data_IF_066187399917
#
_entry.id   IF_066187399917
#
_cell.length_a   1.000
_cell.length_b   1.000
_cell.length_c   1.000
_cell.angle_alpha   90.00
_cell.angle_beta   90.00
_cell.angle_gamma   90.00
#
_symmetry.space_group_name_H-M   'P 1'
#
loop_
_entity.id
_entity.type
_entity.pdbx_description
1 polymer ?
#
# COMPACT_ATOMS: atom_id res chain seq x y z
N UNK A 1 -3.45 -31.84 -6.49
CA UNK A 1 -2.57 -32.41 -6.77
C UNK A 1 -3.62 -33.83 -6.48
N UNK A 2 -3.82 -34.63 -7.09
CA UNK A 2 -4.59 -35.77 -6.89
C UNK A 2 -4.01 -36.61 -5.74
N UNK A 3 -4.80 -37.03 -4.76
CA UNK A 3 -4.33 -37.94 -3.50
C UNK A 3 -5.31 -39.09 -3.08
N UNK A 4 -4.47 -39.79 -2.06
CA UNK A 4 -5.65 -40.74 -1.16
C UNK A 4 -5.33 -40.37 -0.02
N UNK A 5 -6.08 -39.91 1.05
CA UNK A 5 -6.28 -39.40 2.08
C UNK A 5 -7.19 -40.49 3.22
N UNK A 6 -6.22 -41.30 3.97
CA UNK A 6 -6.87 -42.14 4.29
C UNK A 6 -7.93 -43.04 3.50
N UNK A 7 -7.12 -43.46 2.53
CA UNK A 7 -8.57 -44.47 2.04
C UNK A 7 -9.13 -43.66 0.61
N UNK A 8 -9.55 -42.32 0.82
CA UNK A 8 -10.46 -41.89 0.15
C UNK A 8 -9.69 -40.86 -0.52
N UNK A 9 -10.15 -41.52 -1.71
CA UNK A 9 -9.58 -40.05 -3.16
C UNK A 9 -10.02 -39.07 -3.00
N UNK A 10 -8.77 -37.98 -2.76
CA UNK A 10 -9.23 -36.11 -3.15
C UNK A 10 -8.23 -35.49 -4.47
N UNK A 11 -9.45 -34.77 -4.50
CA UNK A 11 -8.47 -33.65 -5.91
C UNK A 11 -8.53 -32.83 -5.42
N UNK A 12 -8.12 -32.22 -3.95
CA UNK A 12 -7.81 -30.95 -3.70
C UNK A 12 -7.57 -31.15 -2.25
N UNK A 13 -6.94 -30.17 -1.45
CA UNK A 13 -7.59 -29.79 -0.09
C UNK A 13 -7.37 -28.45 0.28
N UNK A 14 -8.45 -28.01 1.53
CA UNK A 14 -8.12 -27.15 1.81
C UNK A 14 -7.18 -26.54 2.32
N UNK A 15 -6.70 -25.27 2.05
CA UNK A 15 -5.52 -24.56 2.64
C UNK A 15 -5.27 -23.42 3.74
N UNK A 16 -4.58 -23.14 4.33
CA UNK A 16 -4.49 -21.74 4.99
C UNK A 16 -3.94 -20.65 3.92
N UNK A 17 -3.72 -19.83 4.97
CA UNK A 17 -3.09 -19.08 4.05
C UNK A 17 -1.57 -19.29 3.73
N UNK A 18 -0.92 -19.30 4.64
CA UNK A 18 0.11 -20.12 4.65
C UNK A 18 1.23 -20.94 3.35
N UNK A 19 -0.59 -21.84 3.47
CA UNK A 19 0.54 -22.47 2.23
C UNK A 19 -0.34 -22.41 0.89
N UNK A 20 -1.49 -21.47 1.32
CA UNK A 20 -1.57 -20.61 -0.57
C UNK A 20 -0.32 -19.29 -0.28
N UNK A 21 0.84 -19.47 -0.01
CA UNK A 21 1.99 -18.49 -0.06
C UNK A 21 2.06 -17.43 0.08
N UNK A 22 1.47 -17.19 1.42
CA UNK A 22 1.79 -15.47 2.30
C UNK A 22 1.32 -16.22 3.25
N UNK A 23 1.33 -14.72 4.43
CA UNK A 23 0.67 -15.09 5.88
C UNK A 23 0.19 -13.83 6.29
N UNK A 24 -0.49 -14.13 7.57
CA UNK A 24 -1.32 -13.76 8.43
C UNK A 24 -0.75 -11.65 8.27
N UNK A 25 0.40 -11.46 8.64
CA UNK A 25 0.88 -10.02 8.38
C UNK A 25 0.38 -9.37 7.38
N UNK A 26 0.59 -10.08 5.91
CA UNK A 26 -0.69 -9.45 4.98
C UNK A 26 -1.62 -9.44 4.68
N UNK A 27 -2.48 -10.75 5.47
CA UNK A 27 -3.68 -10.81 5.36
C UNK A 27 -4.09 -10.95 6.55
N UNK A 28 -4.22 -10.36 7.51
CA UNK A 28 -4.91 -9.65 8.67
C UNK A 28 -6.18 -11.01 9.26
N UNK A 29 -7.10 -10.32 8.18
CA UNK A 29 -8.05 -11.39 8.22
C UNK A 29 -8.30 -13.03 8.14
N UNK A 30 -7.19 -13.40 8.05
CA UNK A 30 -6.77 -15.14 7.59
C UNK A 30 -6.36 -15.53 9.24
N UNK A 31 -7.73 -16.55 9.42
CA UNK A 31 -7.47 -17.24 10.96
C UNK A 31 -6.08 -18.01 11.69
N UNK A 32 -5.86 -17.71 12.51
CA UNK A 32 -4.84 -18.20 13.51
C UNK A 32 -4.25 -19.74 12.83
N UNK A 33 -5.65 -20.80 12.99
CA UNK A 33 -5.89 -21.71 12.84
C UNK A 33 -7.11 -21.95 11.87
N UNK A 34 -6.59 -22.37 10.98
CA UNK A 34 -7.42 -23.38 10.33
C UNK A 34 -7.74 -22.35 8.65
N UNK A 35 -8.33 -22.83 7.27
CA UNK A 35 -8.53 -22.83 5.88
C UNK A 35 -8.89 -21.39 5.83
N UNK A 36 -8.22 -20.37 4.88
CA UNK A 36 -8.47 -19.11 4.17
C UNK A 36 -9.87 -19.21 3.77
N UNK A 37 -10.67 -17.88 4.22
CA UNK A 37 -11.64 -18.14 3.75
C UNK A 37 -11.94 -16.67 2.49
N UNK A 38 -12.33 -17.08 1.81
CA UNK A 38 -12.33 -16.21 0.55
C UNK A 38 -13.24 -15.10 1.20
N UNK A 39 -13.70 -13.70 0.60
CA UNK A 39 -14.69 -12.67 0.31
C UNK A 39 -15.69 -13.36 -0.19
N UNK A 40 -16.98 -13.05 0.01
CA UNK A 40 -18.09 -13.25 -0.90
C UNK A 40 -18.18 -13.14 -2.20
N UNK A 41 -17.58 -12.00 -3.07
CA UNK A 41 -17.54 -11.35 -4.23
C UNK A 41 -16.23 -12.82 -5.22
N UNK A 42 -15.30 -13.29 -4.35
CA UNK A 42 -14.88 -14.73 -4.82
C UNK A 42 -15.62 -15.60 -5.73
N UNK A 43 -15.30 -15.63 -7.06
CA UNK A 43 -15.51 -16.59 -7.96
C UNK A 43 -15.06 -18.23 -7.80
N UNK A 44 -16.06 -19.24 -7.26
CA UNK A 44 -15.72 -20.78 -7.29
C UNK A 44 -14.84 -21.19 -8.77
N UNK A 45 -13.44 -21.69 -8.02
CA UNK A 45 -13.26 -22.62 -9.53
C UNK A 45 -12.47 -21.33 -10.41
N UNK A 46 -12.00 -20.16 -9.59
CA UNK A 46 -10.75 -19.50 -10.01
C UNK A 46 -9.64 -19.17 -9.56
N UNK A 47 -8.74 -19.02 -9.57
CA UNK A 47 -7.20 -19.40 -9.60
C UNK A 47 -7.21 -18.34 -7.91
N UNK A 48 -6.87 -19.42 -6.60
CA UNK A 48 -6.71 -18.51 -5.33
C UNK A 48 -5.54 -17.64 -5.48
N UNK A 49 -4.38 -17.55 -6.02
CA UNK A 49 -3.07 -16.74 -6.53
C UNK A 49 -3.98 -15.37 -7.05
N UNK A 50 -4.97 -15.94 -7.85
CA UNK A 50 -5.26 -14.60 -8.52
C UNK A 50 -5.98 -13.67 -7.67
N UNK A 51 -7.02 -14.18 -7.02
CA UNK A 51 -7.76 -13.96 -5.90
C UNK A 51 -6.97 -13.26 -4.67
N UNK A 52 -6.18 -13.69 -4.37
CA UNK A 52 -5.21 -12.73 -3.74
C UNK A 52 -4.76 -11.62 -4.30
N UNK A 53 -4.77 -11.42 -5.44
CA UNK A 53 -3.37 -10.90 -5.90
C UNK A 53 -2.18 -11.29 -5.61
N UNK A 54 -1.69 -12.61 -5.67
CA UNK A 54 -0.08 -12.56 -5.66
C UNK A 54 0.43 -13.09 -7.51
N UNK A 55 -0.52 -12.86 -7.89
CA UNK A 55 0.07 -12.70 -9.26
C UNK A 55 0.84 -11.44 -9.63
N UNK A 56 1.10 -10.73 -9.19
CA UNK A 56 2.05 -9.53 -9.12
C UNK A 56 3.53 -9.69 -9.47
N UNK A 57 4.34 -8.86 -10.31
CA UNK A 57 5.25 -8.82 -10.19
C UNK A 57 6.28 -7.91 -9.97
N UNK A 58 7.14 -8.40 -8.97
CA UNK A 58 7.96 -7.54 -7.86
C UNK A 58 9.46 -7.54 -8.47
N UNK A 59 9.75 -6.14 -8.39
CA UNK A 59 11.26 -6.08 -8.84
C UNK A 59 12.03 -5.29 -7.52
N UNK A 60 13.13 -5.97 -7.46
CA UNK A 60 13.64 -5.40 -6.46
C UNK A 60 15.22 -5.14 -6.90
N UNK A 61 15.21 -3.36 -6.88
CA UNK A 61 16.14 -2.78 -6.82
C UNK A 61 17.00 -2.34 -5.69
N UNK A 62 18.58 -2.52 -6.09
CA UNK A 62 19.70 -2.07 -5.02
C UNK A 62 19.89 -0.80 -5.74
N UNK A 63 19.51 0.49 -4.76
CA UNK A 63 19.68 1.56 -5.32
C UNK A 63 21.15 2.09 -4.68
N UNK A 64 21.49 2.85 -5.00
CA UNK A 64 23.10 3.35 -4.51
C UNK A 64 23.09 4.82 -3.87
N UNK A 65 23.51 5.37 -2.52
CA UNK A 65 23.09 6.00 -1.73
C UNK A 65 23.10 7.51 -2.97
N UNK A 66 23.80 7.89 -3.51
CA UNK A 66 24.15 8.52 -4.94
C UNK A 66 22.58 9.18 -5.46
N UNK A 67 22.05 8.19 -5.34
CA UNK A 67 20.43 8.22 -6.42
C UNK A 67 19.06 8.05 -5.62
N UNK A 68 19.45 9.00 -3.98
CA UNK A 68 17.89 9.65 -3.46
C UNK A 68 16.94 9.66 -4.57
N UNK A 69 16.87 9.84 -5.46
CA UNK A 69 15.97 10.39 -6.33
C UNK A 69 14.81 9.15 -7.01
N UNK A 70 15.84 8.26 -6.69
CA UNK A 70 15.09 6.39 -7.14
C UNK A 70 14.71 6.12 -6.38
N UNK A 71 14.84 6.23 -5.39
CA UNK A 71 14.13 6.16 -4.09
C UNK A 71 12.31 5.99 -4.08
N UNK A 72 11.95 5.82 -5.03
CA UNK A 72 10.18 5.60 -4.98
C UNK A 72 10.01 4.68 -6.42
N UNK A 73 8.54 4.51 -6.37
CA UNK A 73 8.21 4.23 -7.57
C UNK A 73 7.99 4.99 -9.02
N UNK A 74 7.87 6.80 -8.60
CA UNK A 74 7.94 7.65 -9.37
C UNK A 74 9.27 8.12 -10.07
N UNK A 75 10.12 7.88 -9.27
CA UNK A 75 11.86 8.25 -9.22
C UNK A 75 12.17 7.28 -10.23
N UNK A 76 12.16 5.97 -9.57
CA UNK A 76 12.61 4.72 -10.89
C UNK A 76 11.58 4.79 -11.78
N UNK A 77 10.58 5.02 -11.97
CA UNK A 77 9.54 5.17 -13.25
C UNK A 77 10.44 6.49 -14.32
N UNK A 78 10.87 7.73 -13.52
CA UNK A 78 11.43 8.47 -14.62
C UNK A 78 12.89 8.26 -14.99
N UNK A 79 13.70 7.63 -13.99
CA UNK A 79 14.97 7.13 -14.32
C UNK A 79 14.62 5.79 -15.30
N UNK A 80 13.77 5.07 -15.79
CA UNK A 80 13.46 3.80 -16.15
C UNK A 80 13.17 4.88 -17.80
N UNK A 81 11.86 6.01 -17.65
CA UNK A 81 11.81 5.98 -18.83
C UNK A 81 13.30 7.24 -19.50
N UNK A 82 13.77 7.61 -18.87
CA UNK A 82 15.35 8.22 -19.78
C UNK A 82 16.27 7.16 -20.08
N UNK A 83 16.25 6.33 -19.41
CA UNK A 83 17.29 4.74 -19.58
C UNK A 83 16.56 4.02 -21.52
N UNK A 84 15.34 4.04 -21.33
CA UNK A 84 14.35 3.38 -22.50
C UNK A 84 14.49 4.25 -23.48
N UNK A 85 14.48 5.26 -23.03
CA UNK A 85 14.12 6.60 -24.28
C UNK A 85 12.71 6.62 -24.61
N UNK A 86 11.89 6.74 -23.08
CA UNK A 86 10.35 6.38 -23.13
C UNK A 86 9.79 7.69 -22.84
N UNK A 87 8.63 8.30 -23.32
CA UNK A 87 7.78 9.11 -22.78
C UNK A 87 7.46 9.02 -20.94
N UNK A 88 7.93 10.00 -20.30
CA UNK A 88 7.47 9.95 -19.01
C UNK A 88 6.18 10.51 -18.57
N UNK A 89 4.98 9.85 -18.21
CA UNK A 89 3.87 10.16 -17.32
C UNK A 89 3.97 10.51 -15.92
N UNK A 90 3.85 11.65 -15.32
CA UNK A 90 3.57 12.12 -13.52
C UNK A 90 2.51 11.73 -13.39
N UNK A 91 2.28 11.07 -12.67
CA UNK A 91 0.83 10.80 -11.90
C UNK A 91 0.15 12.26 -11.84
N UNK A 92 -1.21 12.26 -11.89
CA UNK A 92 -2.18 13.68 -12.11
C UNK A 92 -2.50 13.34 -10.54
N UNK A 93 -2.37 14.29 -9.89
CA UNK A 93 -2.80 14.59 -8.81
C UNK A 93 -4.06 15.71 -8.49
N UNK A 94 -5.72 15.49 -8.93
CA UNK A 94 -6.61 15.99 -8.12
C UNK A 94 -6.81 16.20 -7.06
N UNK A 95 -6.94 17.18 -6.85
CA UNK A 95 -7.32 18.25 -5.84
C UNK A 95 -8.70 18.65 -5.37
N UNK A 96 -9.78 17.99 -4.82
CA UNK A 96 -10.80 18.68 -4.21
C UNK A 96 -10.62 19.43 -2.97
N UNK A 97 -11.10 20.36 -2.82
CA UNK A 97 -11.24 20.95 -1.55
C UNK A 97 -13.17 21.54 -1.59
N UNK A 98 -13.36 22.04 -0.14
CA UNK A 98 -14.13 22.48 0.13
C UNK A 98 -14.40 23.95 0.01
N UNK A 99 -15.29 24.30 0.35
CA UNK A 99 -15.31 26.06 0.25
C UNK A 99 -14.97 26.74 1.86
N UNK A 100 -14.93 25.61 2.81
CA UNK A 100 -13.73 26.19 3.90
C UNK A 100 -12.43 26.51 3.87
N UNK A 101 -12.06 27.90 4.66
CA UNK A 101 -10.59 27.65 4.37
C UNK A 101 -9.68 27.26 6.09
N UNK A 102 -8.55 26.76 5.37
CA UNK A 102 -7.92 25.88 6.30
C UNK A 102 -7.53 27.24 7.33
N UNK A 103 -7.05 28.09 7.38
CA UNK A 103 -6.64 29.03 7.92
C UNK A 103 -7.28 29.16 9.29
N UNK A 104 -8.84 29.24 9.29
CA UNK A 104 -9.27 29.11 9.86
C UNK A 104 -9.47 28.11 11.21
N UNK A 105 -8.82 27.06 11.46
CA UNK A 105 -8.48 25.63 11.96
C UNK A 105 -7.51 25.84 12.06
N UNK A 106 -5.97 26.11 11.53
CA UNK A 106 -4.67 25.77 11.34
C UNK A 106 -3.98 27.26 11.10
N UNK A 107 -3.25 27.75 12.33
CA UNK A 107 -2.40 28.67 12.08
C UNK A 107 -0.70 28.27 11.73
N UNK A 108 0.52 28.51 10.28
CA UNK A 108 1.34 27.55 10.10
C UNK A 108 2.38 28.86 10.27
N UNK A 109 3.20 28.73 11.20
CA UNK A 109 4.48 29.31 11.29
C UNK A 109 5.71 28.92 11.17
N UNK A 110 6.58 29.35 9.90
CA UNK A 110 8.04 28.70 9.91
C UNK A 110 8.84 29.61 10.58
N UNK A 111 9.52 29.51 12.08
CA UNK A 111 10.76 30.19 12.65
C UNK A 111 11.82 30.05 11.92
N UNK A 112 12.32 29.22 11.43
CA UNK A 112 13.55 29.42 10.83
C UNK A 112 13.49 28.91 8.84
N UNK A 113 13.18 30.35 8.23
CA UNK A 113 12.91 29.80 6.81
C UNK A 113 14.44 29.62 6.29
N UNK A 114 15.65 29.63 6.44
CA UNK A 114 16.22 29.13 5.84
C UNK A 114 16.47 27.59 5.74
N UNK A 115 16.34 27.07 6.96
CA UNK A 115 16.20 25.08 6.79
C UNK A 115 14.63 24.76 6.30
N UNK A 116 13.67 25.77 6.45
CA UNK A 116 12.42 25.31 6.48
C UNK A 116 12.02 26.06 5.20
N UNK A 117 11.64 26.47 4.06
CA UNK A 117 11.82 28.05 3.55
C UNK A 117 10.08 27.62 3.17
N UNK A 118 9.04 26.60 3.09
CA UNK A 118 7.98 26.37 2.92
C UNK A 118 7.36 24.84 3.68
N UNK A 119 6.35 25.41 4.32
CA UNK A 119 5.39 24.15 5.09
C UNK A 119 4.27 24.60 4.92
N UNK A 120 3.43 23.54 3.78
CA UNK A 120 2.15 23.45 3.54
C UNK A 120 1.50 22.49 4.55
N UNK A 121 0.14 22.43 5.20
CA UNK A 121 -0.80 21.61 6.03
C UNK A 121 -1.75 21.49 5.31
N UNK A 122 -2.39 20.48 5.19
CA UNK A 122 -4.19 20.11 5.29
C UNK A 122 -5.05 19.88 6.26
N UNK A 123 -6.34 20.10 5.95
CA UNK A 123 -7.37 19.89 7.07
C UNK A 123 -8.03 18.45 6.24
N UNK A 124 -8.09 17.79 6.82
CA UNK A 124 -8.53 16.46 6.80
C UNK A 124 -10.12 16.37 7.95
N UNK A 125 -11.58 16.42 7.78
CA UNK A 125 -12.44 16.57 8.54
C UNK A 125 -13.23 14.99 8.58
N UNK A 126 -13.60 14.60 9.45
CA UNK A 126 -15.00 13.26 9.82
C UNK A 126 -13.86 11.75 9.23
N UNK A 127 -12.49 12.01 9.44
CA UNK A 127 -11.94 10.06 9.02
C UNK A 127 -12.64 9.67 9.99
N UNK A 128 -12.77 8.51 9.82
CA UNK A 128 -13.24 7.15 10.03
C UNK A 128 -11.63 6.15 9.47
N UNK A 129 -11.26 6.13 10.83
CA UNK A 129 -10.41 4.89 10.75
C UNK A 129 -11.17 3.33 10.49
N UNK A 130 -10.52 2.71 9.56
CA UNK A 130 -11.07 1.54 9.25
C UNK A 130 -9.83 0.74 8.25
N UNK A 131 -9.99 -0.38 8.31
CA UNK A 131 -9.47 -0.88 6.91
C UNK A 131 -9.09 -0.17 5.75
N UNK A 132 -7.49 -0.33 4.90
CA UNK A 132 -7.76 0.20 3.62
C UNK A 132 -8.70 -0.32 2.53
N UNK A 133 -8.40 0.29 1.04
CA UNK A 133 -9.48 -0.88 0.32
C UNK A 133 -8.17 -1.83 -0.20
N UNK A 134 -9.03 -2.39 -0.65
CA UNK A 134 -8.36 -3.86 -0.92
C UNK A 134 -6.97 -3.82 -2.11
N UNK A 135 -7.34 -2.50 -3.09
CA UNK A 135 -6.00 -2.23 -4.11
C UNK A 135 -5.02 -2.03 -3.23
N UNK A 136 -5.14 -1.13 -2.07
CA UNK A 136 -3.79 -0.63 -1.60
C UNK A 136 -3.44 -1.53 -0.78
N UNK A 137 -4.43 -2.25 0.16
CA UNK A 137 -3.59 -3.10 0.99
C UNK A 137 -2.91 -3.94 -0.12
N UNK A 138 -3.12 -4.77 -1.03
CA UNK A 138 -2.42 -5.40 -2.39
C UNK A 138 -0.89 -5.02 -2.85
N UNK A 139 -1.09 -3.80 -2.84
CA UNK A 139 -0.12 -2.95 -3.52
C UNK A 139 1.13 -2.79 -1.98
N UNK A 140 0.80 -2.57 -1.16
CA UNK A 140 1.59 -2.07 -0.41
C UNK A 140 2.04 -3.52 0.97
N UNK A 141 1.39 -4.60 0.56
CA UNK A 141 1.75 -6.00 0.84
C UNK A 141 3.21 -7.11 -0.67
N UNK A 142 2.60 -6.76 -1.51
CA UNK A 142 3.50 -6.76 -2.61
C UNK A 142 4.73 -6.06 -2.22
N UNK A 143 5.08 -4.88 -1.99
CA UNK A 143 6.50 -4.79 -1.30
C UNK A 143 6.72 -4.45 0.18
N UNK A 144 6.27 -5.67 0.36
CA UNK A 144 6.87 -6.21 2.30
C UNK A 144 6.15 -4.96 3.25
N UNK A 145 5.09 -4.38 2.70
CA UNK A 145 4.85 -3.58 3.59
C UNK A 145 2.98 -3.93 4.57
N UNK A 146 2.96 -4.29 5.87
CA UNK A 146 2.35 -4.65 5.53
C UNK A 146 0.84 -3.53 6.07
N UNK A 147 -0.05 -3.99 5.90
CA UNK A 147 -1.60 -3.04 5.95
C UNK A 147 -1.94 -2.75 7.17
N UNK A 148 -2.29 -1.99 8.01
CA UNK A 148 -2.52 -1.44 8.86
C UNK A 148 -3.89 -0.72 9.41
N UNK A 149 -4.56 0.23 8.74
CA UNK A 149 -5.45 1.16 8.24
C UNK A 149 -5.07 2.03 7.40
N UNK A 150 -6.42 2.77 7.10
CA UNK A 150 -6.20 4.05 5.95
C UNK A 150 -5.50 4.89 6.22
N UNK A 151 -5.00 5.59 7.23
CA UNK A 151 -4.48 6.71 7.74
C UNK A 151 -2.82 6.15 7.52
N UNK A 152 -2.67 4.87 8.23
CA UNK A 152 -1.16 4.57 7.89
C UNK A 152 -0.89 4.23 6.94
N UNK A 153 -1.73 3.53 5.96
CA UNK A 153 -1.60 2.76 4.96
C UNK A 153 -1.35 4.03 3.69
N UNK A 154 -2.59 5.09 3.84
CA UNK A 154 -1.98 6.31 2.70
C UNK A 154 -0.77 6.57 2.95
N UNK A 155 -0.01 6.62 4.30
CA UNK A 155 1.40 7.50 4.49
C UNK A 155 2.41 6.82 4.11
N UNK A 156 1.73 5.32 4.01
CA UNK A 156 2.93 4.08 3.75
C UNK A 156 2.87 4.32 1.98
N UNK A 157 1.83 4.30 1.43
CA UNK A 157 1.55 4.17 -0.10
C UNK A 157 1.93 5.71 -0.95
N UNK A 158 2.11 6.88 -0.12
CA UNK A 158 2.87 7.93 -0.56
C UNK A 158 4.26 8.20 -0.25
N UNK A 159 4.43 7.46 0.43
CA UNK A 159 6.12 7.39 0.32
C UNK A 159 6.90 6.43 -0.38
N UNK A 160 5.81 5.23 -0.68
CA UNK A 160 6.70 4.59 -1.63
C UNK A 160 6.29 4.68 -2.79
N UNK A 161 5.42 6.05 -3.45
CA UNK A 161 5.01 6.00 -4.79
C UNK A 161 6.16 7.60 -5.11
N UNK A 162 6.51 8.37 -3.78
CA UNK A 162 6.82 9.48 -4.26
C UNK A 162 8.24 9.47 -3.04
N UNK A 163 8.57 9.05 -2.73
CA UNK A 163 9.61 8.99 -1.75
C UNK A 163 9.94 10.03 -0.68
N UNK A 164 8.43 9.89 -0.17
CA UNK A 164 8.39 11.18 0.68
C UNK A 164 8.65 10.12 1.83
N UNK A 165 9.67 10.15 2.69
CA UNK A 165 9.97 9.63 4.20
C UNK A 165 9.90 11.29 5.40
N UNK A 166 8.93 10.12 5.98
CA UNK A 166 8.64 10.71 7.24
C UNK A 166 7.08 11.11 7.58
N UNK A 167 6.34 10.29 8.68
CA UNK A 167 5.18 10.81 8.80
C UNK A 167 5.11 12.13 9.73
N UNK A 168 4.35 13.42 9.30
CA UNK A 168 3.95 14.25 10.23
C UNK A 168 2.71 13.73 10.35
N UNK A 169 1.73 13.18 10.91
CA UNK A 169 0.52 12.89 11.60
C UNK A 169 0.37 13.71 13.13
N UNK A 170 0.04 15.08 13.03
CA UNK A 170 -0.47 15.57 14.35
C UNK A 170 -1.84 14.57 14.97
N UNK A 171 -1.36 13.58 15.91
CA UNK A 171 -2.93 13.02 16.36
C UNK A 171 -3.18 14.01 17.81
N UNK A 172 -3.97 14.95 17.47
CA UNK A 172 -4.58 15.63 18.47
C UNK A 172 -5.27 14.90 19.66
N UNK A 173 -4.30 14.37 20.63
CA UNK A 173 -5.02 13.89 21.99
C UNK A 173 -5.81 14.43 22.32
N UNK A 174 -6.97 14.21 22.02
CA UNK A 174 -8.33 14.73 23.10
C UNK A 174 -8.41 13.91 24.05
#
# INVERSE_FOLDING_TARGET
KKGKLRGVESDGMMCSIEELGSNREMYPEAPEYGIYIFDDDAVVGESAIKSLGLDDVVVEYEITSNRVDCFSVVGIAREAAATFNKAFYPPVVTQTGNDENAADYIKVTVKNPELCPRYCARIVKNIKIGPSPKWMQRRLASVGIRPINNLVDITNYVMEEYGQIGRASCRERV
#
